data_IF_265851872898
#
_entry.id   IF_265851872898
#
_cell.length_a   1.000
_cell.length_b   1.000
_cell.length_c   1.000
_cell.angle_alpha   90.00
_cell.angle_beta   90.00
_cell.angle_gamma   90.00
#
_symmetry.space_group_name_H-M   'P 1'
#
loop_
_entity.id
_entity.type
_entity.pdbx_description
1 polymer ?
#
# COMPACT_ATOMS: atom_id res chain seq x y z
N UNK A 1 20.95 -0.75 11.97
CA UNK A 1 20.12 -1.42 11.83
C UNK A 1 20.06 -2.88 12.73
N UNK A 2 18.92 -4.13 13.35
CA UNK A 2 19.12 -4.68 14.62
C UNK A 2 17.85 -5.88 13.64
N UNK A 3 18.84 -7.26 14.40
CA UNK A 3 18.49 -8.26 13.30
C UNK A 3 17.18 -8.72 14.50
N UNK A 4 15.86 -9.21 14.15
CA UNK A 4 15.40 -9.94 14.50
C UNK A 4 14.89 -11.30 13.47
N UNK A 5 13.74 -12.00 14.88
CA UNK A 5 13.34 -13.30 13.81
C UNK A 5 12.38 -13.26 12.87
N UNK A 6 11.97 -11.57 12.76
CA UNK A 6 11.42 -11.33 11.32
C UNK A 6 11.63 -10.58 10.70
N UNK A 7 12.99 -10.41 10.20
CA UNK A 7 13.85 -10.00 9.47
C UNK A 7 14.03 -8.38 10.63
N UNK A 8 15.09 -7.71 9.36
CA UNK A 8 15.99 -6.22 10.12
C UNK A 8 14.99 -5.50 10.48
N UNK A 9 15.36 -4.42 11.24
CA UNK A 9 14.39 -3.47 11.58
C UNK A 9 15.71 -2.00 11.80
N UNK A 10 15.22 -0.54 11.32
CA UNK A 10 15.84 0.09 11.41
C UNK A 10 15.82 0.35 12.91
N UNK A 11 16.51 0.67 13.79
CA UNK A 11 16.78 0.96 15.10
C UNK A 11 17.66 2.04 15.39
N UNK A 12 18.07 2.76 14.68
CA UNK A 12 18.69 4.08 14.84
C UNK A 12 18.72 5.34 13.96
N UNK A 13 19.55 6.40 13.71
CA UNK A 13 19.62 7.50 12.87
C UNK A 13 20.36 7.02 11.44
N UNK A 14 20.49 8.05 11.06
CA UNK A 14 21.31 8.00 9.81
C UNK A 14 20.82 7.09 8.95
N UNK A 15 22.07 6.72 7.89
CA UNK A 15 21.72 6.13 6.46
C UNK A 15 21.80 4.58 6.87
N UNK A 16 21.15 3.32 5.68
CA UNK A 16 20.95 2.35 5.87
C UNK A 16 20.57 1.51 4.57
N UNK A 17 21.09 0.38 4.14
CA UNK A 17 20.67 -0.38 3.19
C UNK A 17 20.47 -1.82 3.61
N UNK A 18 19.19 -2.11 3.04
CA UNK A 18 18.59 -3.41 3.80
C UNK A 18 18.23 -4.24 2.07
N UNK A 19 17.97 -5.10 2.04
CA UNK A 19 17.13 -5.52 0.81
C UNK A 19 15.93 -6.24 0.90
N UNK A 20 14.68 -5.80 0.58
CA UNK A 20 13.33 -5.82 0.78
C UNK A 20 13.19 -7.49 0.88
N UNK A 21 13.90 -8.16 0.46
CA UNK A 21 13.46 -9.68 0.68
C UNK A 21 13.92 -10.11 1.86
N UNK A 22 14.69 -9.59 2.28
CA UNK A 22 15.53 -9.69 3.87
C UNK A 22 14.78 -8.61 4.69
N UNK A 23 13.83 -7.85 4.10
CA UNK A 23 13.12 -6.83 5.19
C UNK A 23 11.71 -8.12 6.38
N UNK A 24 11.56 -7.35 7.06
CA UNK A 24 9.72 -8.24 7.49
C UNK A 24 8.78 -7.10 6.95
N UNK A 25 8.14 -8.22 6.84
CA UNK A 25 6.80 -7.54 6.12
C UNK A 25 5.48 -8.25 6.77
N UNK A 26 4.30 -7.69 6.28
CA UNK A 26 2.89 -7.71 7.00
C UNK A 26 2.34 -8.14 5.90
N UNK A 27 1.10 -9.06 6.13
CA UNK A 27 0.24 -9.72 6.06
C UNK A 27 -1.07 -9.15 6.06
N UNK A 28 -1.86 -8.59 4.87
CA UNK A 28 -2.86 -7.65 5.56
C UNK A 28 -4.48 -8.32 5.01
N UNK A 29 -4.13 -9.64 4.23
CA UNK A 29 -5.36 -10.42 3.67
C UNK A 29 -5.71 -9.78 2.17
N UNK A 30 -6.53 -9.24 2.13
CA UNK A 30 -7.24 -8.88 0.80
C UNK A 30 -6.60 -7.16 0.31
N UNK A 31 -5.72 -6.62 1.49
CA UNK A 31 -4.63 -5.87 0.88
C UNK A 31 -3.59 -6.53 0.20
N UNK A 32 -3.05 -7.75 0.43
CA UNK A 32 -1.86 -7.82 -0.19
C UNK A 32 -0.99 -8.26 1.18
N UNK A 33 0.50 -8.23 1.11
CA UNK A 33 1.59 -7.60 1.79
C UNK A 33 2.28 -6.45 1.28
N UNK A 34 2.94 -5.78 2.02
CA UNK A 34 3.81 -4.95 2.24
C UNK A 34 4.95 -5.01 3.51
N UNK A 35 6.03 -4.05 2.70
CA UNK A 35 7.03 -3.82 3.55
C UNK A 35 7.24 -2.00 4.01
N UNK A 36 7.55 -1.75 4.61
CA UNK A 36 7.59 0.26 4.89
C UNK A 36 9.15 0.40 5.29
N UNK A 37 9.98 -0.47 5.30
CA UNK A 37 11.47 -0.25 5.83
C UNK A 37 11.11 0.54 7.10
N UNK A 38 10.23 0.89 7.85
CA UNK A 38 10.50 1.69 9.19
C UNK A 38 10.81 0.52 10.58
N UNK A 39 11.30 1.37 11.55
CA UNK A 39 11.19 0.38 12.84
C UNK A 39 10.54 1.58 13.94
N UNK A 40 10.85 1.31 15.15
CA UNK A 40 10.37 2.38 15.98
C UNK A 40 10.09 3.86 15.53
N UNK A 41 11.01 4.49 14.81
CA UNK A 41 11.15 5.88 13.74
C UNK A 41 10.08 5.82 12.50
N UNK A 42 9.61 6.80 12.16
CA UNK A 42 8.88 6.40 10.88
C UNK A 42 10.02 7.82 10.47
N UNK A 43 10.19 7.76 9.19
CA UNK A 43 9.99 8.70 7.62
C UNK A 43 9.89 10.01 8.22
N UNK A 44 10.18 10.86 8.27
CA UNK A 44 9.81 12.26 8.77
C UNK A 44 9.11 12.88 7.62
N UNK A 45 9.37 12.55 6.32
CA UNK A 45 8.68 13.44 5.04
C UNK A 45 7.87 12.52 4.09
N UNK A 46 8.60 11.17 4.14
CA UNK A 46 8.08 10.23 3.29
C UNK A 46 7.49 9.03 3.55
N UNK A 47 6.56 8.08 3.59
CA UNK A 47 6.04 7.26 3.51
C UNK A 47 6.72 6.42 2.33
N UNK A 48 7.08 5.08 2.53
CA UNK A 48 7.38 4.81 1.42
C UNK A 48 7.16 2.90 1.20
N UNK A 49 6.29 2.64 0.96
CA UNK A 49 6.10 1.11 1.17
C UNK A 49 6.43 0.43 -0.81
N UNK A 50 7.03 -0.95 -0.32
CA UNK A 50 6.53 -2.02 -1.16
C UNK A 50 5.39 -3.04 -0.95
N UNK A 51 4.70 -2.92 -1.71
CA UNK A 51 3.16 -3.80 -1.81
C UNK A 51 3.11 -5.23 -2.55
N UNK A 52 3.31 -6.28 -1.90
CA UNK A 52 3.15 -7.53 -3.28
C UNK A 52 1.54 -7.87 -2.78
N UNK A 53 0.60 -7.60 -4.14
CA UNK A 53 -0.36 -7.61 -4.28
C UNK A 53 -0.59 -9.25 -5.16
N UNK A 54 -1.43 -10.44 -4.60
CA UNK A 54 -2.18 -11.23 -5.42
C UNK A 54 -3.51 -10.70 -6.54
N UNK A 55 -3.58 -11.78 -7.30
CA UNK A 55 -5.08 -11.20 -7.68
C UNK A 55 -6.17 -10.90 -7.46
N UNK A 56 -6.72 -10.16 -7.97
CA UNK A 56 -7.70 -9.16 -7.03
C UNK A 56 -7.61 -8.38 -5.71
N UNK A 57 -6.80 -8.50 -5.43
CA UNK A 57 -5.73 -7.84 -4.26
C UNK A 57 -5.70 -6.27 -4.58
N UNK A 58 -5.63 -5.35 -3.42
CA UNK A 58 -5.53 -3.89 -3.41
C UNK A 58 -5.05 -3.58 -2.68
N UNK A 59 -3.95 -2.51 -2.91
CA UNK A 59 -3.20 -1.40 -1.80
C UNK A 59 -4.00 -1.06 -0.51
N UNK A 60 -5.28 -0.57 -0.73
CA UNK A 60 -6.15 0.08 0.78
C UNK A 60 -7.87 -0.14 0.16
N UNK A 61 -8.57 0.98 0.22
CA UNK A 61 -10.01 1.63 0.05
C UNK A 61 -10.01 2.75 -0.70
N UNK A 62 -10.54 2.88 -1.67
CA UNK A 62 -10.50 4.44 -2.32
C UNK A 62 -11.05 5.24 -1.68
N UNK A 63 -9.72 6.26 -1.71
CA UNK A 63 -9.90 7.06 -0.67
C UNK A 63 -9.08 8.48 -1.50
N UNK A 64 -9.17 9.71 -0.86
CA UNK A 64 -8.00 10.89 -0.83
C UNK A 64 -7.43 11.31 0.31
N UNK A 65 -6.46 11.74 0.18
CA UNK A 65 -5.45 12.42 1.22
C UNK A 65 -5.30 13.85 0.90
N UNK A 66 -4.20 14.61 1.94
CA UNK A 66 -4.15 15.78 1.87
C UNK A 66 -2.62 15.72 1.51
N UNK A 67 -1.86 14.54 0.76
CA UNK A 67 -0.64 14.84 0.63
C UNK A 67 -0.36 14.32 -0.51
N UNK A 68 0.88 14.27 -1.39
CA UNK A 68 0.96 13.61 -2.72
C UNK A 68 1.61 12.46 -2.33
N UNK A 69 0.69 11.64 -3.41
CA UNK A 69 1.45 10.42 -3.68
C UNK A 69 1.99 10.19 -5.30
N UNK A 70 2.78 8.87 -4.98
CA UNK A 70 3.23 8.21 -6.59
C UNK A 70 3.31 7.27 -6.15
N UNK A 71 2.91 5.74 -7.33
CA UNK A 71 3.45 4.39 -7.18
C UNK A 71 3.57 4.08 -8.69
N UNK A 72 4.48 3.24 -8.51
CA UNK A 72 5.41 2.57 -9.61
C UNK A 72 4.92 1.43 -9.76
N UNK A 73 4.55 0.80 -10.69
CA UNK A 73 4.31 -0.57 -10.83
C UNK A 73 5.59 -1.16 -11.23
N UNK A 74 5.83 -2.27 -10.25
CA UNK A 74 7.28 -2.86 -10.89
C UNK A 74 7.17 -4.40 -11.22
N UNK A 75 6.33 -4.43 -11.24
CA UNK A 75 5.70 -5.95 -11.75
C UNK A 75 4.44 -5.93 -12.19
N UNK A 76 4.01 -6.92 -12.73
CA UNK A 76 2.76 -7.80 -12.90
C UNK A 76 1.68 -6.26 -13.42
N UNK A 77 0.14 -6.43 -13.84
CA UNK A 77 -0.80 -5.72 -14.40
C UNK A 77 -1.89 -5.41 -12.89
N UNK A 78 -1.77 -3.97 -13.50
CA UNK A 78 -2.76 -3.39 -12.37
C UNK A 78 -3.98 -2.50 -13.07
N UNK A 79 -5.11 -2.36 -12.20
CA UNK A 79 -6.29 -2.06 -12.37
C UNK A 79 -6.11 -0.15 -11.54
N UNK A 80 -5.91 0.86 -12.23
CA UNK A 80 -6.01 1.96 -11.05
C UNK A 80 -7.44 2.73 -11.29
N UNK A 81 -8.39 3.06 -10.25
CA UNK A 81 -9.59 3.45 -10.16
C UNK A 81 -8.91 4.93 -9.74
N UNK A 82 -9.06 6.30 -10.24
CA UNK A 82 -8.58 7.49 -10.46
C UNK A 82 -9.85 8.48 -10.56
N UNK A 83 -10.22 9.03 -10.23
CA UNK A 83 -11.05 10.36 -10.04
C UNK A 83 -12.62 9.00 -10.73
N UNK A 84 -13.00 8.31 -10.37
CA UNK A 84 -14.28 7.40 -10.66
C UNK A 84 -13.63 6.57 -12.41
N UNK A 85 -12.56 6.53 -12.55
CA UNK A 85 -12.47 6.14 -13.85
C UNK A 85 -11.60 4.61 -13.41
N UNK A 86 -11.76 3.53 -14.56
CA UNK A 86 -9.98 3.23 -14.60
C UNK A 86 -8.69 3.19 -15.95
N UNK A 87 -8.26 2.79 -15.10
CA UNK A 87 -6.72 3.00 -16.29
C UNK A 87 -5.79 1.63 -16.06
N UNK A 88 -5.84 1.18 -16.75
CA UNK A 88 -5.09 -0.50 -16.85
C UNK A 88 -3.38 -0.03 -17.07
N UNK A 89 -2.69 -0.49 -15.96
CA UNK A 89 -1.37 -0.24 -15.37
C UNK A 89 -0.46 -1.38 -15.85
N UNK A 90 0.78 -1.34 -16.02
CA UNK A 90 1.95 -2.68 -16.53
C UNK A 90 2.95 -1.79 -16.02
N UNK A 91 4.02 -2.91 -15.44
CA UNK A 91 5.12 -2.54 -14.98
C UNK A 91 5.62 -1.44 -15.81
N UNK A 92 6.53 -0.76 -15.03
CA UNK A 92 7.36 0.58 -15.40
C UNK A 92 5.81 1.85 -15.30
N UNK A 93 4.60 1.27 -15.02
CA UNK A 93 3.69 2.69 -15.36
C UNK A 93 4.10 3.61 -13.80
N UNK A 94 4.13 4.39 -13.78
CA UNK A 94 4.11 5.79 -13.01
C UNK A 94 3.18 6.53 -13.05
N UNK A 95 2.18 6.60 -11.51
CA UNK A 95 1.02 7.41 -11.21
C UNK A 95 1.60 8.62 -10.55
N UNK A 96 1.12 9.74 -10.74
CA UNK A 96 1.47 10.85 -9.73
C UNK A 96 0.01 11.12 -9.57
N UNK A 97 -0.22 10.82 -7.86
CA UNK A 97 -1.68 11.98 -7.53
C UNK A 97 -1.01 13.01 -6.45
N UNK A 98 -1.91 14.28 -7.10
CA UNK A 98 -2.07 15.23 -6.63
C UNK A 98 -2.75 15.73 -5.22
N UNK A 99 -2.29 16.21 -3.72
CA UNK A 99 -3.19 16.01 -2.71
C UNK A 99 -4.86 16.17 -2.86
N UNK A 100 -5.39 15.47 -2.24
CA UNK A 100 -6.72 15.43 -3.08
C UNK A 100 -8.00 14.71 -3.80
N UNK A 101 -6.78 14.16 -4.87
CA UNK A 101 -7.07 12.90 -5.60
C UNK A 101 -7.46 12.07 -5.24
N UNK A 102 -8.89 11.28 -5.40
CA UNK A 102 -9.29 9.92 -4.99
C UNK A 102 -8.98 8.83 -5.91
N UNK A 103 -8.34 7.66 -5.26
CA UNK A 103 -7.20 7.00 -6.36
C UNK A 103 -7.51 5.61 -5.05
N UNK A 104 -7.41 4.48 -6.16
CA UNK A 104 -7.07 3.32 -5.46
C UNK A 104 -6.55 2.27 -6.71
N UNK A 105 -5.32 1.17 -6.29
CA UNK A 105 -4.41 0.58 -7.00
C UNK A 105 -5.19 -1.01 -6.98
N UNK A 106 -5.57 -1.96 -7.84
CA UNK A 106 -6.00 -3.24 -7.35
C UNK A 106 -5.59 -4.01 -8.69
N UNK A 107 -4.70 -5.26 -8.07
CA UNK A 107 -3.77 -6.48 -9.19
C UNK A 107 -4.89 -6.75 -10.09
N UNK A 108 -4.26 -6.85 -11.15
CA UNK A 108 -4.99 -7.67 -11.86
C UNK A 108 -6.03 -9.13 -11.64
N UNK A 109 -6.84 -9.77 -12.08
CA UNK A 109 -7.39 -11.23 -11.40
C UNK A 109 -6.60 -12.32 -11.96
N UNK A 110 -6.04 -12.00 -12.75
CA UNK A 110 -5.08 -12.93 -13.31
C UNK A 110 -3.45 -13.42 -13.19
N UNK A 111 -2.91 -12.61 -12.18
CA UNK A 111 -1.80 -12.27 -11.47
C UNK A 111 -1.74 -11.32 -10.42
N UNK A 112 -0.44 -11.66 -9.49
CA UNK A 112 0.25 -10.80 -8.96
C UNK A 112 0.65 -9.51 -9.51
N UNK A 113 1.20 -8.50 -8.81
CA UNK A 113 1.68 -7.40 -8.45
C UNK A 113 2.48 -6.74 -7.84
N UNK A 114 3.25 -6.26 -8.26
CA UNK A 114 4.13 -5.35 -7.27
C UNK A 114 4.37 -3.99 -7.43
N UNK A 115 3.95 -3.18 -6.35
CA UNK A 115 3.68 -1.45 -6.41
C UNK A 115 4.37 -0.88 -5.55
N UNK A 116 5.29 -0.27 -5.65
CA UNK A 116 6.41 0.87 -5.07
C UNK A 116 5.47 1.99 -4.27
N UNK A 117 4.93 2.15 -3.43
CA UNK A 117 4.50 3.74 -3.28
C UNK A 117 4.76 4.59 -2.13
N UNK A 118 4.78 5.80 -2.50
CA UNK A 118 5.34 6.71 -2.09
C UNK A 118 4.34 8.15 -1.67
N UNK A 119 4.26 8.07 -0.26
CA UNK A 119 2.83 9.10 0.46
C UNK A 119 3.52 10.22 0.91
N UNK A 120 3.81 11.36 0.74
CA UNK A 120 4.04 12.56 1.58
C UNK A 120 3.79 12.78 3.29
N UNK A 121 4.52 13.02 3.97
CA UNK A 121 4.39 13.50 5.12
C UNK A 121 4.80 14.90 5.58
N UNK A 122 4.30 15.49 6.99
CA UNK A 122 5.11 16.55 7.23
C UNK A 122 3.46 17.39 7.61
N UNK A 123 4.53 19.01 8.48
CA UNK A 123 3.42 19.43 9.10
C UNK A 123 2.32 20.34 7.52
N UNK A 124 1.41 20.17 7.62
CA UNK A 124 0.67 20.61 6.63
C UNK A 124 0.43 19.29 5.49
N UNK A 125 1.07 18.51 5.85
CA UNK A 125 1.24 17.46 4.37
C UNK A 125 0.84 16.05 4.82
N UNK A 126 -0.51 15.49 4.66
CA UNK A 126 -1.45 14.31 5.81
C UNK A 126 -1.72 15.01 7.11
N UNK A 127 -3.04 14.29 7.07
CA UNK A 127 -3.84 13.97 8.02
C UNK A 127 -5.17 14.67 7.44
N UNK A 128 -6.19 13.71 7.30
CA UNK A 128 -7.30 14.11 6.14
C UNK A 128 -7.52 13.18 5.04
N UNK A 129 -6.96 11.66 5.22
CA UNK A 129 -7.68 10.59 4.45
C UNK A 129 -9.04 10.88 4.50
N UNK A 130 -9.70 10.45 3.61
CA UNK A 130 -11.15 10.16 3.53
C UNK A 130 -11.52 9.50 2.43
N UNK A 131 -11.97 8.59 2.84
CA UNK A 131 -12.08 7.10 2.25
C UNK A 131 -13.69 7.33 1.81
N UNK A 132 -13.43 7.48 0.20
CA UNK A 132 -15.21 7.47 -0.50
C UNK A 132 -15.83 6.26 -1.33
N UNK A 133 -17.08 6.67 -0.98
CA UNK A 133 -18.31 5.53 -1.82
C UNK A 133 -17.67 6.16 -3.56
N UNK A 134 -17.66 4.60 -4.15
CA UNK A 134 -17.33 4.96 -5.38
C UNK A 134 -18.09 3.16 -6.13
N UNK A 135 -19.14 3.95 -7.33
CA UNK A 135 -19.47 2.25 -7.75
C UNK A 135 -18.32 1.67 -8.41
N UNK A 136 -17.51 2.66 -9.20
CA UNK A 136 -16.27 2.37 -9.82
C UNK A 136 -15.29 1.33 -8.46
N UNK A 137 -14.90 1.83 -7.48
CA UNK A 137 -13.96 1.46 -6.79
C UNK A 137 -14.80 0.23 -6.52
N UNK A 138 -16.19 -0.10 -5.80
CA UNK A 138 -16.95 -1.19 -5.42
C UNK A 138 -16.86 -2.29 -6.14
N UNK A 139 -16.93 -2.36 -7.34
CA UNK A 139 -16.70 -3.61 -8.43
C UNK A 139 -15.26 -3.99 -8.16
N UNK A 140 -13.92 -3.94 -7.41
CA UNK A 140 -12.90 -4.29 -7.18
C UNK A 140 -13.22 -4.21 -5.75
N UNK A 141 -14.06 -4.62 -4.84
CA UNK A 141 -14.28 -4.57 -3.75
C UNK A 141 -13.51 -3.20 -2.35
N UNK A 142 -13.32 -1.93 -3.31
CA UNK A 142 -12.44 -1.24 -2.75
C UNK A 142 -13.13 -0.01 -2.34
N UNK A 143 -14.62 0.15 -2.47
CA UNK A 143 -15.53 1.45 -1.96
C UNK A 143 -16.16 0.88 -0.42
N UNK A 144 -16.03 1.87 0.64
CA UNK A 144 -16.60 1.82 1.72
C UNK A 144 -18.50 2.30 1.28
N UNK A 145 -19.09 1.61 2.30
CA UNK A 145 -20.01 1.71 2.50
C UNK A 145 -21.01 3.11 2.76
N UNK A 146 -20.40 3.99 3.58
CA UNK A 146 -20.34 5.00 3.71
C UNK A 146 -19.25 5.80 3.83
N UNK A 147 -18.94 7.28 3.30
CA UNK A 147 -18.18 8.15 4.02
C UNK A 147 -17.17 8.54 4.88
N UNK A 148 -15.86 8.36 5.19
CA UNK A 148 -15.67 8.21 6.48
C UNK A 148 -13.88 8.72 6.65
N UNK A 149 -14.01 9.38 7.45
CA UNK A 149 -11.97 9.84 7.98
C UNK A 149 -11.32 8.66 9.03
N UNK A 150 -12.54 7.88 9.33
CA UNK A 150 -12.17 6.69 10.85
C UNK A 150 -11.45 5.43 9.85
N UNK A 151 -10.14 4.91 10.14
CA UNK A 151 -9.57 3.89 9.41
C UNK A 151 -10.27 2.79 9.67
N UNK A 152 -10.74 3.04 10.62
CA UNK A 152 -11.45 1.37 11.81
C UNK A 152 -12.76 1.21 11.08
N UNK A 153 -13.17 2.04 11.06
CA UNK A 153 -14.67 1.98 9.38
C UNK A 153 -14.49 1.69 8.31
N UNK A 154 -13.54 2.23 7.88
CA UNK A 154 -13.37 1.68 6.23
C UNK A 154 -12.61 0.55 6.46
N UNK A 155 -12.03 -0.15 7.32
CA UNK A 155 -11.07 -1.49 7.20
C UNK A 155 -11.92 -2.44 8.10
N UNK A 156 -13.31 -1.76 8.67
CA UNK A 156 -14.22 -3.01 9.46
C UNK A 156 -13.97 -4.35 9.18
N UNK A 157 -14.33 -5.00 7.90
CA UNK A 157 -14.60 -5.96 7.44
C UNK A 157 -13.25 -6.85 7.00
N UNK A 158 -12.20 -6.18 6.23
CA UNK A 158 -10.88 -6.58 6.86
C UNK A 158 -10.40 -6.97 7.89
N UNK A 159 -10.27 -6.34 8.73
CA UNK A 159 -9.88 -6.54 10.09
C UNK A 159 -10.45 -7.34 10.96
N UNK A 160 -11.64 -7.52 10.86
CA UNK A 160 -12.52 -8.95 11.31
C UNK A 160 -12.06 -10.17 10.74
N UNK A 161 -11.80 -9.97 9.46
CA UNK A 161 -11.35 -11.44 8.40
C UNK A 161 -9.63 -11.76 8.98
N UNK A 162 -8.90 -10.76 9.69
CA UNK A 162 -7.39 -10.85 9.74
C UNK A 162 -7.67 -11.43 10.96
N UNK A 163 -6.32 -13.02 11.09
CA UNK A 163 -5.79 -13.13 12.23
C UNK A 163 -4.34 -11.87 12.23
N UNK A 164 -4.19 -12.25 13.96
CA UNK A 164 -3.70 -11.09 14.14
C UNK A 164 -2.56 -11.14 13.29
N UNK A 165 -2.34 -9.85 12.96
CA UNK A 165 -1.26 -10.20 11.82
C UNK A 165 0.18 -9.77 11.99
N UNK A 166 0.81 -10.49 12.37
CA UNK A 166 2.37 -10.15 12.86
C UNK A 166 3.42 -9.64 11.72
N UNK A 167 4.53 -8.70 12.07
CA UNK A 167 5.66 -8.53 10.66
C UNK A 167 6.36 -10.09 10.70
N UNK A 168 6.71 -10.41 9.79
CA UNK A 168 7.55 -12.04 9.42
C UNK A 168 8.26 -11.13 8.33
N UNK A 169 9.22 -12.25 8.23
CA UNK A 169 10.41 -12.22 6.98
C UNK A 169 9.17 -12.75 5.48
N UNK A 170 9.90 -12.15 4.63
CA UNK A 170 8.99 -12.34 3.03
C UNK A 170 9.13 -13.71 2.62
N UNK A 171 8.15 -14.58 1.88
CA UNK A 171 8.19 -15.99 2.15
C UNK A 171 7.56 -16.20 0.47
N UNK A 172 6.73 -15.14 -0.11
CA UNK A 172 6.26 -15.83 -1.23
C UNK A 172 7.26 -15.44 -2.19
N UNK A 173 7.35 -16.01 -3.51
CA UNK A 173 8.83 -15.64 -4.72
C UNK A 173 8.50 -14.38 -5.72
N UNK A 174 7.13 -13.49 -5.10
CA UNK A 174 6.68 -12.68 -6.31
C UNK A 174 7.50 -11.38 -6.37
N UNK A 175 8.35 -10.95 -5.56
CA UNK A 175 9.75 -10.03 -5.77
C UNK A 175 10.45 -10.47 -6.71
N UNK A 176 10.82 -9.67 -7.96
CA UNK A 176 10.95 -9.32 -9.23
C UNK A 176 12.33 -10.35 -8.79
N UNK A 177 13.37 -11.11 -9.48
CA UNK A 177 14.16 -11.82 -9.41
C UNK A 177 15.17 -11.28 -10.57
N UNK A 178 16.29 -10.36 -10.05
CA UNK A 178 17.14 -10.21 -10.88
C UNK A 178 17.70 -10.87 -11.75
#
# INVERSE_FOLDING_TARGET
>A
MRETKNGPVVDGEGWFVVNAQDSRWREMGPLGAYCNFEGKRRFPQLGININVLGPGERIGMYHRENAQEGFLVLAGECTLVIEDQERQLTAWDFVHCPPGTPHIIVAAEGQSAVVLAVGGRGRGVGGGVRYLVSDVAARHGASVGEETTDPSAAYADVYAALPRSTWAPYRDGSLPSL
#
